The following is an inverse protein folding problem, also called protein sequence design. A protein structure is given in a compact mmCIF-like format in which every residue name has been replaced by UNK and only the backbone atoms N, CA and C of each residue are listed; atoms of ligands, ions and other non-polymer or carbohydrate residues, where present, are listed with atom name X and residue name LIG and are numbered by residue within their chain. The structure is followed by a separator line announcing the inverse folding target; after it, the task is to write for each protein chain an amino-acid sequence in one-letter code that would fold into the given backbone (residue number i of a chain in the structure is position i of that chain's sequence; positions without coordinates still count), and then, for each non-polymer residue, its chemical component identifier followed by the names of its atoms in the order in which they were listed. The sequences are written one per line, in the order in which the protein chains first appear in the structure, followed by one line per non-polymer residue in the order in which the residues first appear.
data_IF_959265057888
#
_entry.id   IF_959265057888
#
_cell.length_a   1.000
_cell.length_b   1.000
_cell.length_c   1.000
_cell.angle_alpha   90.00
_cell.angle_beta   90.00
_cell.angle_gamma   90.00
#
_symmetry.space_group_name_H-M   'P 1'
#
loop_
_entity.id
_entity.type
_entity.pdbx_description
1 polymer ?
#
# COMPACT_ATOMS: atom_id res chain seq x y z
N UNK A 1 -26.82 40.93 28.50
CA UNK A 1 -28.18 41.71 27.79
C UNK A 1 -27.97 42.33 26.87
N UNK A 2 -26.89 43.15 26.30
CA UNK A 2 -26.85 44.16 25.50
C UNK A 2 -26.04 44.19 24.13
N UNK A 3 -26.14 42.99 23.86
CA UNK A 3 -25.55 42.54 22.41
C UNK A 3 -26.44 41.42 21.44
N UNK A 4 -27.65 41.34 22.03
CA UNK A 4 -28.62 40.65 20.98
C UNK A 4 -29.39 41.78 20.24
N UNK A 5 -29.39 42.56 20.56
CA UNK A 5 -30.16 43.98 19.64
C UNK A 5 -29.20 44.28 18.77
N UNK A 6 -28.56 43.80 17.89
CA UNK A 6 -27.63 44.24 16.74
C UNK A 6 -27.80 42.83 15.31
N UNK A 7 -28.30 42.02 15.61
CA UNK A 7 -28.36 40.82 14.75
C UNK A 7 -27.09 39.95 14.40
N UNK A 8 -26.33 40.29 15.58
CA UNK A 8 -24.91 39.45 15.36
C UNK A 8 -25.00 38.25 15.59
N UNK A 9 -24.54 37.17 14.97
CA UNK A 9 -24.73 36.25 15.28
C UNK A 9 -24.09 35.32 17.19
N UNK A 10 -24.91 34.99 17.99
CA UNK A 10 -24.75 34.59 19.07
C UNK A 10 -23.38 33.83 18.82
N UNK A 11 -22.04 33.99 19.73
CA UNK A 11 -20.62 33.61 19.52
C UNK A 11 -21.34 31.86 19.75
N UNK A 12 -21.27 31.22 18.69
CA UNK A 12 -21.44 29.24 18.93
C UNK A 12 -19.86 29.25 20.03
N UNK A 13 -20.41 27.88 21.00
CA UNK A 13 -19.52 27.67 21.63
C UNK A 13 -18.08 27.60 21.13
N UNK A 14 -17.04 28.74 22.36
CA UNK A 14 -15.81 28.93 22.03
C UNK A 14 -15.14 27.39 21.61
N UNK A 15 -15.10 26.78 20.79
CA UNK A 15 -14.25 25.63 20.08
C UNK A 15 -12.73 25.25 20.68
N UNK A 16 -12.64 25.23 21.12
CA UNK A 16 -10.64 24.41 21.31
C UNK A 16 -10.20 23.86 19.91
N UNK A 17 -9.24 23.45 19.77
CA UNK A 17 -8.75 22.52 19.09
C UNK A 17 -9.38 21.12 19.44
N UNK A 18 -8.93 20.99 20.49
CA UNK A 18 -9.23 19.53 21.65
C UNK A 18 -10.59 19.52 21.38
N UNK A 19 -11.18 20.36 21.77
CA UNK A 19 -13.29 19.50 21.63
C UNK A 19 -13.78 19.66 19.99
N UNK A 20 -12.80 20.41 19.22
CA UNK A 20 -13.19 20.73 17.84
C UNK A 20 -13.05 19.40 17.21
N UNK A 21 -11.34 18.43 17.44
CA UNK A 21 -10.71 17.56 16.93
C UNK A 21 -11.85 16.00 17.58
N UNK A 22 -12.71 16.11 18.93
CA UNK A 22 -13.25 15.18 19.19
C UNK A 22 -14.54 14.97 18.23
N UNK A 23 -15.25 16.27 17.99
CA UNK A 23 -16.35 15.84 17.19
C UNK A 23 -15.98 15.78 15.94
N UNK A 24 -14.73 16.65 15.33
CA UNK A 24 -14.60 15.86 13.85
C UNK A 24 -14.44 14.82 13.96
N UNK A 25 -14.02 13.96 14.80
CA UNK A 25 -13.56 12.24 14.70
C UNK A 25 -14.69 11.94 15.11
N UNK A 26 -15.49 11.98 16.14
CA UNK A 26 -17.19 11.38 16.37
C UNK A 26 -18.19 11.47 15.07
N UNK A 27 -18.29 12.45 14.60
CA UNK A 27 -19.42 12.97 13.88
C UNK A 27 -19.02 12.69 12.11
N UNK A 28 -18.14 13.07 12.21
CA UNK A 28 -17.28 13.39 10.74
C UNK A 28 -16.68 12.32 9.98
N UNK A 29 -15.29 11.44 11.21
CA UNK A 29 -14.37 10.40 10.33
C UNK A 29 -15.10 9.43 10.84
N UNK A 30 -15.83 9.29 12.08
CA UNK A 30 -15.99 7.96 12.13
C UNK A 30 -16.96 7.28 11.53
N UNK A 31 -17.94 7.75 10.91
CA UNK A 31 -19.15 7.42 9.84
C UNK A 31 -18.67 7.56 9.02
N UNK A 32 -17.83 8.12 8.03
CA UNK A 32 -17.75 8.00 6.84
C UNK A 32 -16.49 7.23 6.42
N UNK A 33 -15.40 7.24 7.13
CA UNK A 33 -14.10 6.70 7.21
C UNK A 33 -14.46 5.14 7.59
N UNK A 34 -13.17 4.53 6.66
CA UNK A 34 -13.01 3.36 7.21
C UNK A 34 -12.24 3.15 8.81
N UNK A 35 -12.63 2.13 9.80
CA UNK A 35 -12.20 1.78 10.56
C UNK A 35 -10.78 2.59 11.23
N UNK A 36 -10.10 1.62 10.31
CA UNK A 36 -8.51 1.90 10.72
C UNK A 36 -7.56 2.93 9.90
N UNK A 37 -8.60 3.77 9.05
CA UNK A 37 -8.29 5.52 8.91
C UNK A 37 -9.15 6.05 9.76
N UNK A 38 -10.10 6.36 10.96
CA UNK A 38 -10.55 6.69 12.10
C UNK A 38 -9.12 6.50 13.10
N UNK A 39 -8.53 5.20 13.32
CA UNK A 39 -7.46 4.56 14.10
C UNK A 39 -6.71 5.76 14.05
N UNK A 40 -6.09 5.75 13.15
CA UNK A 40 -4.76 6.64 12.73
C UNK A 40 -5.33 8.16 12.50
N UNK A 41 -6.06 8.63 12.27
CA UNK A 41 -6.73 10.15 13.06
C UNK A 41 -7.20 10.05 14.33
N UNK A 42 -7.34 9.20 15.23
CA UNK A 42 -7.24 9.95 16.48
C UNK A 42 -6.17 9.70 16.98
N UNK A 43 -5.32 8.82 16.55
CA UNK A 43 -3.66 8.21 17.07
C UNK A 43 -3.00 9.42 16.90
N UNK A 44 -3.13 10.45 16.10
CA UNK A 44 -3.00 11.81 15.33
C UNK A 44 -3.20 12.69 16.30
N UNK A 45 -4.54 12.67 16.62
CA UNK A 45 -5.05 13.90 17.37
C UNK A 45 -4.34 13.96 18.90
N UNK A 46 -4.83 12.42 19.70
CA UNK A 46 -4.38 12.52 20.73
C UNK A 46 -3.22 12.65 21.14
N UNK A 47 -2.07 12.16 20.39
CA UNK A 47 -0.35 11.84 20.62
C UNK A 47 0.10 13.16 20.25
N UNK A 48 -0.60 13.44 18.97
CA UNK A 48 0.69 14.64 18.44
C UNK A 48 0.04 16.27 18.55
N UNK A 49 -1.27 16.50 18.20
CA UNK A 49 -2.30 17.55 18.11
C UNK A 49 -2.78 17.90 19.05
N UNK A 50 -3.30 17.61 19.84
CA UNK A 50 -3.53 17.56 21.77
C UNK A 50 -3.08 18.41 22.50
N UNK A 51 -1.74 17.49 22.42
CA UNK A 51 -1.03 17.97 23.74
C UNK A 51 -0.34 19.13 23.14
N UNK A 52 -0.12 19.51 22.29
CA UNK A 52 0.33 20.65 21.83
C UNK A 52 -0.16 22.50 21.79
N UNK A 53 -1.58 21.35 20.97
CA UNK A 53 -2.45 22.90 20.20
C UNK A 53 -3.97 23.03 20.51
N UNK A 54 -4.28 21.48 21.66
CA UNK A 54 -5.23 21.37 22.66
C UNK A 54 -6.19 22.04 22.98
N UNK A 55 -5.66 22.76 24.29
CA UNK A 55 -5.85 24.22 24.65
C UNK A 55 -6.56 25.44 24.08
N UNK A 56 -5.98 25.44 22.63
CA UNK A 56 -6.32 27.01 21.72
C UNK A 56 -7.43 26.99 21.54
N UNK A 57 -7.92 27.96 21.18
CA UNK A 57 -9.29 28.57 20.54
C UNK A 57 -9.01 28.12 18.91
N UNK A 58 -9.69 27.47 18.48
CA UNK A 58 -9.98 26.92 17.19
C UNK A 58 -9.71 28.22 15.91
N UNK A 59 -10.22 29.28 16.34
CA UNK A 59 -10.47 30.50 15.54
C UNK A 59 -9.06 31.17 15.48
N UNK A 60 -8.37 30.85 16.75
CA UNK A 60 -7.15 31.79 17.15
C UNK A 60 -6.04 31.21 16.54
N UNK A 61 -5.69 29.66 16.12
CA UNK A 61 -4.97 28.74 15.48
C UNK A 61 -4.27 29.74 14.62
N UNK A 62 -2.78 29.86 14.20
CA UNK A 62 -1.73 30.40 13.57
C UNK A 62 -0.50 29.31 12.68
N UNK A 63 -0.27 29.51 12.05
CA UNK A 63 1.20 28.78 11.60
C UNK A 63 2.45 28.51 12.16
N UNK A 64 2.25 29.26 13.26
CA UNK A 64 3.17 29.29 14.00
C UNK A 64 2.76 28.01 15.19
N UNK A 65 1.81 27.72 15.46
CA UNK A 65 1.15 26.86 16.42
C UNK A 65 1.32 25.60 15.44
N UNK A 66 1.08 25.10 14.15
CA UNK A 66 1.14 24.42 13.27
C UNK A 66 2.49 23.76 13.38
N UNK A 67 3.80 25.04 13.03
CA UNK A 67 5.35 25.00 13.11
C UNK A 67 5.88 24.10 14.62
N UNK A 68 5.08 24.40 15.52
CA UNK A 68 5.31 23.73 17.10
C UNK A 68 4.85 22.55 17.01
N UNK A 69 3.63 22.26 16.61
CA UNK A 69 3.27 20.78 16.71
C UNK A 69 4.17 20.02 15.41
N UNK A 70 4.75 20.65 14.43
CA UNK A 70 5.63 19.68 13.51
C UNK A 70 6.98 19.76 14.17
N UNK A 71 7.36 20.54 14.64
CA UNK A 71 8.93 20.65 15.11
C UNK A 71 8.80 19.96 16.61
N UNK A 72 7.70 19.77 17.65
CA UNK A 72 7.72 18.62 18.57
C UNK A 72 7.74 17.13 17.68
N UNK A 73 7.30 16.68 17.07
CA UNK A 73 6.58 15.71 16.29
C UNK A 73 8.28 15.27 15.50
N UNK A 74 9.14 16.25 15.30
CA UNK A 74 10.34 15.81 14.64
C UNK A 74 11.53 15.74 15.87
N UNK A 75 11.37 16.01 16.81
CA UNK A 75 12.11 16.18 18.24
C UNK A 75 11.77 15.02 18.83
N UNK A 76 10.65 14.14 18.97
CA UNK A 76 10.41 13.15 19.23
C UNK A 76 11.11 11.91 18.39
N UNK A 77 12.03 12.43 17.43
CA UNK A 77 12.66 11.10 16.56
C UNK A 77 11.50 10.46 15.43
N UNK A 78 10.16 11.22 14.97
CA UNK A 78 9.60 10.93 13.74
C UNK A 78 10.27 11.14 12.16
N UNK A 79 9.81 10.11 12.06
CA UNK A 79 10.04 9.87 9.92
C UNK A 79 9.68 10.94 9.57
N UNK A 80 10.16 11.82 8.48
CA UNK A 80 9.47 13.12 7.53
C UNK A 80 8.45 12.29 7.25
N UNK A 81 7.91 11.17 6.87
CA UNK A 81 6.61 10.44 6.57
C UNK A 81 5.86 10.85 7.37
N UNK A 82 5.80 10.91 8.66
CA UNK A 82 4.86 11.01 9.71
C UNK A 82 4.80 12.16 10.35
N UNK A 83 6.03 12.88 10.13
CA UNK A 83 5.51 14.45 10.39
C UNK A 83 4.21 15.01 9.22
N UNK A 84 5.13 14.45 7.85
CA UNK A 84 3.89 14.70 6.64
C UNK A 84 2.19 14.55 6.88
N UNK A 85 2.35 13.09 7.74
CA UNK A 85 1.25 12.62 7.89
C UNK A 85 0.21 13.89 9.17
N UNK A 86 0.83 13.86 10.13
CA UNK A 86 0.04 14.64 11.22
C UNK A 86 -0.03 15.97 10.71
N UNK A 87 0.57 16.34 9.80
CA UNK A 87 0.37 17.62 8.83
C UNK A 87 -0.86 17.55 8.12
N UNK A 88 -1.00 16.78 7.18
CA UNK A 88 -1.94 16.18 6.71
C UNK A 88 -3.72 15.81 7.41
N UNK A 89 -3.32 14.95 8.53
CA UNK A 89 -4.67 14.97 9.09
C UNK A 89 -5.21 16.51 9.85
N UNK A 90 -4.12 17.20 10.55
CA UNK A 90 -4.60 18.40 11.00
C UNK A 90 -4.66 19.10 9.67
N UNK A 91 -4.24 19.38 8.48
CA UNK A 91 -5.47 20.31 7.37
C UNK A 91 -6.80 19.72 6.96
N UNK A 92 -6.84 18.67 7.27
CA UNK A 92 -7.84 17.91 6.77
C UNK A 92 -8.83 18.20 8.15
N UNK A 93 -8.65 18.15 8.97
CA UNK A 93 -9.73 18.57 10.28
C UNK A 93 -9.89 20.22 9.78
N UNK A 94 -9.09 21.17 9.72
CA UNK A 94 -9.09 22.54 9.33
C UNK A 94 -9.80 22.44 8.20
N UNK A 95 -10.01 21.46 7.34
CA UNK A 95 -10.52 22.26 5.51
C UNK A 95 -12.29 21.54 5.92
N UNK A 96 -12.33 20.71 7.27
CA UNK A 96 -13.48 20.65 7.75
C UNK A 96 -14.45 21.75 8.17
N UNK A 97 -13.19 22.05 9.29
CA UNK A 97 -14.22 23.36 10.44
C UNK A 97 -13.73 24.30 9.20
N UNK A 98 -13.37 24.99 8.06
CA UNK A 98 -13.52 26.18 7.23
C UNK A 98 -14.67 25.64 6.37
N UNK A 99 -14.96 24.44 6.40
CA UNK A 99 -16.35 24.27 5.34
C UNK A 99 -17.46 24.19 6.40
N UNK A 100 -17.64 24.26 7.68
CA UNK A 100 -18.41 24.66 8.66
C UNK A 100 -18.32 25.81 9.44
N UNK A 101 -17.71 26.81 8.67
CA UNK A 101 -17.50 28.51 9.20
C UNK A 101 -16.87 28.43 9.93
N UNK A 102 -16.43 27.68 10.81
CA UNK A 102 -15.57 27.58 12.53
C UNK A 102 -14.33 28.47 11.96
N UNK A 103 -14.01 28.39 10.92
CA UNK A 103 -12.44 28.91 10.72
C UNK A 103 -12.61 29.86 9.67
N UNK A 104 -12.05 31.07 9.96
CA UNK A 104 -12.02 31.57 8.62
C UNK A 104 -10.90 30.85 7.51
N UNK A 105 -10.03 30.57 7.73
CA UNK A 105 -9.24 29.63 6.76
C UNK A 105 -8.39 28.95 7.38
N UNK A 106 -7.75 27.87 6.13
CA UNK A 106 -7.00 26.77 6.79
C UNK A 106 -5.86 27.13 7.16
N UNK A 107 -5.56 27.47 8.36
CA UNK A 107 -3.28 27.51 8.63
C UNK A 107 -2.65 26.55 8.47
N UNK A 108 -3.22 25.41 8.00
CA UNK A 108 -2.19 24.09 8.14
C UNK A 108 -1.81 24.23 6.42
N UNK A 109 -2.65 24.55 5.95
CA UNK A 109 -2.33 25.00 4.20
C UNK A 109 -0.97 25.81 3.97
N UNK A 110 -1.24 26.92 4.88
CA UNK A 110 0.07 28.05 4.81
C UNK A 110 1.49 27.54 5.00
N UNK A 111 1.09 26.22 5.14
CA UNK A 111 2.35 25.79 6.17
C UNK A 111 3.10 24.66 5.04
N UNK A 112 4.33 24.84 4.52
CA UNK A 112 5.36 23.88 3.79
C UNK A 112 5.74 22.67 4.04
N UNK A 113 5.43 21.41 4.30
CA UNK A 113 6.08 19.95 4.73
C UNK A 113 6.96 20.04 3.83
N UNK A 114 8.68 19.31 3.92
CA UNK A 114 9.67 19.18 3.08
C UNK A 114 9.01 17.45 2.26
N UNK A 115 9.38 17.19 0.94
CA UNK A 115 8.71 16.31 0.37
C UNK A 115 9.86 15.12 0.87
N UNK A 116 8.88 14.49 0.99
CA UNK A 116 9.98 12.72 1.65
C UNK A 116 9.71 12.10 0.22
N UNK A 117 10.62 12.28 -0.69
CA UNK A 117 11.46 10.85 -1.37
C UNK A 117 10.67 9.22 -0.95
N UNK A 118 9.94 8.57 -1.29
CA UNK A 118 9.61 7.56 -1.15
C UNK A 118 11.02 6.92 -1.76
N UNK A 119 11.40 5.79 -0.88
CA UNK A 119 12.83 4.95 -1.57
C UNK A 119 11.97 4.21 -2.14
N UNK A 120 12.15 3.78 -3.57
CA UNK A 120 11.42 2.75 -4.24
C UNK A 120 12.30 1.59 -3.95
N UNK A 121 11.26 0.32 -3.39
CA UNK A 121 12.01 -0.70 -3.13
C UNK A 121 12.87 -1.84 -4.03
N UNK A 122 13.65 -1.94 -4.37
CA UNK A 122 14.69 -2.87 -5.27
C UNK A 122 13.69 -3.94 -5.22
N UNK A 123 13.67 -4.93 -6.82
CA UNK A 123 12.92 -5.64 -7.14
C UNK A 123 14.42 -7.02 -7.03
N UNK A 124 13.96 -7.78 -6.71
CA UNK A 124 14.94 -9.44 -6.50
C UNK A 124 14.84 -9.42 -8.36
N UNK A 125 16.44 -10.10 -8.33
CA UNK A 125 16.83 -10.66 -9.66
C UNK A 125 16.21 -11.74 -9.87
N UNK A 126 15.98 -12.77 -10.77
CA UNK A 126 15.66 -14.17 -11.03
C UNK A 126 16.38 -15.12 -9.72
N UNK A 127 17.42 -14.66 -10.00
CA UNK A 127 18.68 -16.02 -9.59
C UNK A 127 18.36 -15.50 -7.87
N UNK A 128 18.18 -13.98 -7.11
CA UNK A 128 18.02 -13.86 -5.69
C UNK A 128 16.85 -14.43 -5.60
N UNK A 129 15.56 -14.54 -6.61
CA UNK A 129 14.34 -15.05 -6.09
C UNK A 129 14.30 -16.45 -5.93
N UNK A 130 15.30 -17.21 -7.07
CA UNK A 130 15.33 -18.76 -6.66
C UNK A 130 15.81 -19.03 -5.22
N UNK A 131 17.02 -18.30 -5.00
CA UNK A 131 17.75 -18.20 -3.65
C UNK A 131 16.83 -18.07 -2.48
N UNK A 132 15.82 -17.20 -2.60
CA UNK A 132 14.81 -16.88 -1.90
C UNK A 132 13.86 -18.02 -1.52
N UNK A 133 13.74 -18.63 -2.77
CA UNK A 133 12.27 -19.82 -2.94
C UNK A 133 12.74 -20.99 -2.07
N UNK A 134 14.38 -21.16 -2.05
CA UNK A 134 15.36 -22.31 -1.79
C UNK A 134 15.65 -21.96 -0.32
N UNK A 135 15.48 -21.05 -0.15
CA UNK A 135 15.83 -21.06 1.62
C UNK A 135 14.07 -20.74 2.14
N UNK A 136 13.42 -20.62 1.75
CA UNK A 136 12.07 -21.42 2.57
C UNK A 136 11.63 -22.34 2.55
N UNK A 137 12.03 -23.41 1.57
CA UNK A 137 12.26 -24.83 1.26
C UNK A 137 11.63 -25.48 2.39
N UNK A 138 10.61 -26.02 3.06
CA UNK A 138 10.85 -26.48 4.36
C UNK A 138 9.98 -25.67 5.29
N UNK A 139 10.33 -24.59 5.44
CA UNK A 139 9.72 -23.54 6.05
C UNK A 139 8.09 -23.79 6.53
N UNK A 140 7.39 -23.65 7.13
CA UNK A 140 5.90 -23.85 7.72
C UNK A 140 4.79 -22.73 6.83
N UNK A 141 5.69 -21.28 6.15
CA UNK A 141 5.24 -20.65 5.77
C UNK A 141 5.73 -20.59 4.05
N UNK A 142 6.36 -21.12 3.73
CA UNK A 142 7.07 -21.56 2.22
C UNK A 142 6.25 -21.00 1.25
N UNK A 143 4.61 -21.85 1.33
CA UNK A 143 3.73 -21.34 0.68
C UNK A 143 3.43 -19.43 0.36
N UNK A 144 3.62 -19.11 1.62
CA UNK A 144 3.39 -17.48 1.53
C UNK A 144 4.02 -16.90 0.93
N UNK A 145 5.84 -17.51 0.57
CA UNK A 145 6.89 -16.71 -0.47
C UNK A 145 6.23 -17.63 -1.65
N UNK A 146 6.07 -18.75 -2.07
CA UNK A 146 5.77 -18.94 -3.27
C UNK A 146 4.74 -18.35 -3.98
N UNK A 147 3.32 -17.79 -2.98
CA UNK A 147 2.16 -16.90 -3.96
C UNK A 147 2.82 -15.63 -3.88
N UNK A 148 3.59 -15.15 -3.09
CA UNK A 148 3.76 -13.99 -3.16
C UNK A 148 5.14 -13.23 -4.20
N UNK A 149 5.68 -14.41 -4.61
CA UNK A 149 6.60 -14.43 -5.49
C UNK A 149 5.68 -14.23 -7.23
N UNK A 150 5.15 -15.30 -7.12
CA UNK A 150 3.98 -15.53 -8.22
C UNK A 150 2.73 -14.66 -8.59
N UNK A 151 2.20 -14.25 -7.76
CA UNK A 151 1.30 -13.49 -7.97
C UNK A 151 1.10 -12.24 -7.87
N UNK A 152 2.26 -11.80 -6.94
CA UNK A 152 2.33 -10.11 -6.39
C UNK A 152 1.50 -9.75 -5.04
N UNK A 153 0.36 -10.63 -4.52
CA UNK A 153 -0.46 -10.06 -3.43
C UNK A 153 0.19 -9.05 -2.81
N UNK A 154 -1.10 -8.71 -2.31
CA UNK A 154 -0.41 -7.67 -1.17
C UNK A 154 -0.59 -8.71 0.20
N UNK A 155 0.15 -8.40 1.06
CA UNK A 155 0.21 -9.51 2.12
C UNK A 155 -0.81 -9.46 3.03
N UNK A 156 -1.92 -8.11 3.05
CA UNK A 156 -2.95 -8.64 3.81
C UNK A 156 -4.22 -9.59 2.99
N UNK A 157 -4.38 -9.54 1.51
CA UNK A 157 -5.00 -10.26 0.47
C UNK A 157 -4.24 -11.28 0.90
N UNK A 158 -3.06 -12.01 0.80
CA UNK A 158 -2.50 -13.78 1.09
C UNK A 158 -2.85 -14.30 2.04
N UNK A 159 -3.16 -12.95 3.39
CA UNK A 159 -3.30 -13.82 4.32
C UNK A 159 -4.77 -13.76 4.65
N UNK A 160 -5.92 -13.55 3.92
CA UNK A 160 -7.02 -13.22 3.76
C UNK A 160 -7.44 -14.80 2.49
N UNK A 161 -6.34 -14.95 2.37
CA UNK A 161 -7.20 -16.74 0.79
C UNK A 161 -8.07 -17.18 2.25
N UNK A 162 -9.04 -17.93 1.90
CA UNK A 162 -9.49 -18.68 2.25
C UNK A 162 -9.63 -20.16 1.16
N UNK A 163 -9.70 -21.45 1.75
CA UNK A 163 -9.48 -22.33 0.63
C UNK A 163 -10.90 -22.33 -0.23
N UNK A 164 -12.40 -21.86 0.12
CA UNK A 164 -13.48 -21.86 -0.54
C UNK A 164 -12.92 -20.97 -1.97
N UNK A 165 -12.33 -20.24 -1.66
CA UNK A 165 -12.09 -19.12 -3.31
C UNK A 165 -10.54 -19.44 -3.95
N UNK A 166 -9.82 -20.90 -3.53
CA UNK A 166 -9.38 -21.31 -4.17
C UNK A 166 -9.67 -22.72 -4.93
N UNK A 167 -9.15 -22.56 -6.38
CA UNK A 167 -10.19 -23.89 -7.23
C UNK A 167 -8.24 -24.84 -8.05
N UNK A 168 -8.01 -25.10 -6.91
CA UNK A 168 -6.75 -26.15 -7.39
C UNK A 168 -6.69 -26.98 -8.88
N UNK A 169 -8.41 -27.16 -9.22
CA UNK A 169 -8.46 -28.38 -10.09
C UNK A 169 -8.38 -27.16 -11.59
N UNK A 170 -9.44 -26.39 -10.96
CA UNK A 170 -9.43 -25.68 -12.52
C UNK A 170 -8.33 -24.60 -12.78
N UNK A 171 -7.41 -24.55 -12.08
CA UNK A 171 -5.88 -23.60 -11.32
C UNK A 171 -6.24 -22.18 -11.35
N UNK A 172 -7.55 -22.38 -10.36
CA UNK A 172 -7.91 -20.44 -9.99
C UNK A 172 -7.73 -19.77 -9.21
N UNK A 173 -7.81 -18.66 -8.18
CA UNK A 173 -8.01 -18.20 -7.20
C UNK A 173 -8.27 -16.26 -7.52
N UNK A 174 -9.47 -16.67 -6.60
CA UNK A 174 -10.54 -15.30 -6.23
C UNK A 174 -9.77 -14.82 -5.39
N UNK A 175 -9.58 -13.35 -5.60
CA UNK A 175 -9.00 -12.38 -4.35
C UNK A 175 -9.91 -11.46 -3.91
N UNK A 176 -10.85 -12.48 -2.53
CA UNK A 176 -12.14 -11.67 -1.93
C UNK A 176 -11.91 -10.97 -0.78
N UNK A 177 -10.88 -11.63 -0.65
CA UNK A 177 -10.46 -10.83 1.26
C UNK A 177 -9.48 -10.18 1.07
N UNK A 178 -9.66 -9.41 2.54
CA UNK A 178 -8.24 -9.00 3.03
C UNK A 178 -7.87 -9.33 4.56
N UNK A 179 -7.03 -9.38 5.04
CA UNK A 179 -6.87 -9.57 6.62
C UNK A 179 -6.54 -7.78 6.90
N UNK A 180 -7.54 -7.59 8.29
CA UNK A 180 -6.89 -6.75 8.50
C UNK A 180 -7.18 -6.50 9.68
N UNK A 181 -6.46 -5.59 10.67
CA UNK A 181 -6.43 -5.63 12.38
C UNK A 181 -7.60 -4.19 12.41
N UNK A 182 -8.49 -4.58 12.92
CA UNK A 182 -9.70 -3.78 13.52
C UNK A 182 -10.01 -4.13 15.03
N UNK A 183 -9.99 -3.26 15.75
CA UNK A 183 -10.63 -3.03 16.96
C UNK A 183 -9.53 -4.10 17.80
N UNK A 184 -8.08 -4.24 17.31
CA UNK A 184 -7.23 -5.45 17.97
C UNK A 184 -7.12 -6.33 17.48
N UNK A 185 -8.62 -7.15 16.85
CA UNK A 185 -8.68 -8.29 16.25
C UNK A 185 -8.13 -8.49 15.05
N UNK A 186 -7.55 -9.73 14.37
CA UNK A 186 -7.62 -9.76 12.87
C UNK A 186 -8.97 -10.49 12.37
N UNK A 187 -9.25 -9.42 11.10
CA UNK A 187 -10.88 -10.03 10.64
C UNK A 187 -10.76 -9.68 9.11
N UNK A 188 -11.00 -10.97 8.32
CA UNK A 188 -11.39 -10.77 7.17
C UNK A 188 -12.56 -9.42 6.84
N UNK A 189 -11.87 -8.34 6.21
CA UNK A 189 -12.40 -7.53 5.13
C UNK A 189 -12.39 -7.87 4.02
N UNK A 190 -14.03 -7.51 3.38
CA UNK A 190 -14.11 -7.08 1.77
C UNK A 190 -13.32 -5.87 1.75
N UNK A 191 -12.59 -5.80 0.23
CA UNK A 191 -11.92 -4.83 -0.20
C UNK A 191 -13.14 -3.63 -0.39
N UNK A 192 -12.76 -2.24 -0.09
CA UNK A 192 -13.65 -1.07 -0.78
C UNK A 192 -14.60 -0.86 -1.71
N UNK A 193 -14.03 -1.63 -2.43
CA UNK A 193 -13.77 -1.28 -3.70
C UNK A 193 -14.21 -2.86 -4.54
N UNK A 194 -15.62 -2.93 -5.05
CA UNK A 194 -15.74 -4.12 -6.47
C UNK A 194 -14.65 -4.32 -7.22
N UNK A 195 -14.06 -3.54 -7.70
CA UNK A 195 -12.86 -3.39 -9.15
C UNK A 195 -11.02 -3.96 -8.26
N UNK A 196 -11.58 -4.01 -6.82
CA UNK A 196 -10.32 -4.86 -5.91
C UNK A 196 -10.41 -6.19 -6.23
N UNK A 197 -11.18 -6.98 -6.34
CA UNK A 197 -11.70 -8.07 -7.00
C UNK A 197 -11.29 -8.76 -7.84
N UNK A 198 -10.60 -9.84 -7.89
CA UNK A 198 -10.01 -10.29 -9.05
C UNK A 198 -9.43 -12.29 -8.91
N UNK A 199 -9.65 -12.13 -10.18
CA UNK A 199 -9.13 -14.06 -10.44
C UNK A 199 -7.90 -13.96 -11.11
N UNK A 200 -7.12 -14.98 -10.40
CA UNK A 200 -5.80 -14.93 -10.96
C UNK A 200 -5.68 -16.25 -11.51
N UNK A 201 -5.02 -16.66 -12.39
CA UNK A 201 -4.39 -18.07 -12.87
C UNK A 201 -3.46 -18.42 -11.75
N UNK A 202 -3.64 -19.66 -11.59
CA UNK A 202 -2.68 -20.25 -10.51
C UNK A 202 -1.72 -21.21 -11.40
N UNK A 203 0.03 -20.44 -11.48
CA UNK A 203 0.41 -21.59 -11.73
C UNK A 203 1.05 -22.80 -11.10
N UNK A 204 1.71 -23.67 -11.93
CA UNK A 204 1.40 -25.14 -11.65
C UNK A 204 2.91 -25.27 -10.17
N UNK A 205 3.80 -24.32 -10.12
CA UNK A 205 4.54 -23.76 -9.02
C UNK A 205 4.08 -23.68 -7.36
N UNK A 206 2.44 -22.55 -7.54
CA UNK A 206 1.58 -22.16 -6.82
C UNK A 206 0.78 -23.51 -6.53
N UNK A 207 0.42 -24.36 -7.68
CA UNK A 207 -0.01 -25.20 -7.30
C UNK A 207 0.00 -26.17 -6.16
N UNK A 208 1.55 -26.76 -6.75
CA UNK A 208 2.17 -27.63 -6.08
C UNK A 208 2.64 -27.29 -4.49
N UNK A 209 2.60 -25.92 -4.22
CA UNK A 209 3.13 -25.01 -2.83
C UNK A 209 1.60 -25.00 -1.69
N UNK A 210 0.62 -25.33 -2.56
CA UNK A 210 -0.19 -25.27 -2.10
C UNK A 210 -1.09 -26.34 -1.74
N UNK A 211 -0.63 -27.49 -2.46
CA UNK A 211 -0.85 -28.89 -2.34
C UNK A 211 -0.16 -29.24 -0.91
N UNK A 212 0.87 -29.17 -0.77
CA UNK A 212 1.87 -29.57 0.36
C UNK A 212 1.96 -28.35 1.25
N UNK A 213 1.28 -27.45 1.36
CA UNK A 213 0.63 -26.78 2.34
C UNK A 213 -0.83 -27.03 3.16
N UNK A 214 -1.42 -27.39 1.83
CA UNK A 214 -3.10 -27.85 2.62
C UNK A 214 -2.64 -29.30 3.55
N UNK A 215 -1.59 -30.28 3.19
CA UNK A 215 -1.60 -31.62 3.43
C UNK A 215 -0.56 -31.43 4.59
N UNK A 216 0.05 -30.46 5.57
CA UNK A 216 0.51 -29.67 6.27
C UNK A 216 -0.32 -29.69 7.36
N UNK A 217 -1.15 -28.55 6.74
CA UNK A 217 -2.41 -28.08 7.95
C UNK A 217 -3.19 -29.04 8.39
N UNK A 218 -3.77 -30.09 7.41
CA UNK A 218 -4.22 -30.94 7.93
C UNK A 218 -4.06 -31.76 9.16
N UNK A 219 -2.55 -32.10 9.23
CA UNK A 219 -1.39 -32.69 9.70
C UNK A 219 -1.21 -31.65 10.72
N UNK A 220 -1.54 -30.50 10.93
CA UNK A 220 -1.60 -29.66 12.06
C UNK A 220 -3.29 -29.87 13.47
N UNK A 221 -4.12 -29.95 12.24
CA UNK A 221 -5.21 -30.01 12.51
C UNK A 221 -5.29 -31.64 13.41
N UNK A 222 -4.98 -32.31 13.10
CA UNK A 222 -4.90 -33.85 13.40
C UNK A 222 -3.83 -33.78 15.07
N UNK A 223 -3.14 -33.06 14.56
CA UNK A 223 -2.09 -32.91 15.97
C UNK A 223 -2.77 -32.12 17.13
N UNK A 224 -3.23 -31.21 16.94
CA UNK A 224 -4.39 -30.31 17.61
C UNK A 224 -5.23 -31.19 18.22
N UNK A 225 -6.39 -31.51 17.37
CA UNK A 225 -7.57 -32.17 18.01
C UNK A 225 -8.42 -31.33 18.33
N UNK A 226 -9.28 -30.94 19.66
CA UNK A 226 -9.94 -30.40 19.99
C UNK A 226 -9.91 -29.17 19.99
N UNK A 227 -8.50 -28.45 19.99
CA UNK A 227 -8.18 -26.86 20.24
C UNK A 227 -8.05 -26.30 18.98
N UNK A 228 -8.47 -27.11 17.68
CA UNK A 228 -8.29 -26.39 16.42
C UNK A 228 -9.51 -25.49 15.53
N UNK A 229 -9.21 -24.22 15.31
CA UNK A 229 -10.10 -23.66 14.78
C UNK A 229 -10.14 -23.43 13.84
N UNK A 230 -11.80 -23.88 12.97
CA UNK A 230 -12.11 -24.02 11.69
C UNK A 230 -12.60 -22.41 10.92
N UNK A 231 -11.45 -21.62 10.53
CA UNK A 231 -11.58 -20.99 10.29
C UNK A 231 -11.70 -20.77 8.48
N UNK A 232 -11.23 -21.96 8.05
CA UNK A 232 -11.59 -22.26 6.68
C UNK A 232 -10.44 -21.09 5.50
N UNK A 233 -9.43 -20.18 6.41
CA UNK A 233 -8.11 -19.87 5.77
C UNK A 233 -6.69 -20.45 5.22
N UNK A 234 -6.52 -20.21 4.07
CA UNK A 234 -5.51 -20.97 3.65
C UNK A 234 -3.89 -20.36 4.49
N UNK A 235 -3.77 -19.56 5.10
CA UNK A 235 -2.30 -19.40 5.90
C UNK A 235 -3.29 -19.31 7.14
N UNK A 236 -2.91 -20.35 8.43
CA UNK A 236 -3.52 -19.92 9.86
C UNK A 236 -2.55 -20.27 10.60
N UNK A 237 -2.67 -19.62 12.12
CA UNK A 237 -1.76 -20.00 13.14
C UNK A 237 -1.81 -21.81 13.03
N UNK A 238 -0.70 -22.45 14.28
CA UNK A 238 -0.92 -24.02 14.46
C UNK A 238 -1.89 -24.35 15.07
N UNK A 239 -2.60 -23.70 15.16
CA UNK A 239 -3.82 -23.83 15.85
C UNK A 239 -5.58 -23.48 15.34
N UNK A 240 -4.91 -23.09 13.88
CA UNK A 240 -6.15 -23.13 13.19
C UNK A 240 -6.83 -21.33 12.76
N UNK A 241 -6.09 -20.48 13.69
CA UNK A 241 -6.70 -19.04 13.54
C UNK A 241 -6.35 -18.28 13.03
N UNK A 242 -6.31 -16.91 12.74
CA UNK A 242 -5.81 -15.56 11.81
C UNK A 242 -4.49 -15.66 11.84
N UNK A 243 -3.19 -15.85 10.63
CA UNK A 243 -1.85 -16.13 10.87
C UNK A 243 -1.62 -14.32 10.68
N UNK A 244 -1.67 -13.43 11.85
CA UNK A 244 -0.87 -12.04 11.55
C UNK A 244 0.18 -12.15 10.86
N UNK A 245 0.68 -10.57 10.50
CA UNK A 245 1.42 -9.97 9.40
C UNK A 245 2.95 -9.88 10.36
N UNK A 246 3.08 -10.10 11.81
CA UNK A 246 4.28 -10.81 12.69
C UNK A 246 4.63 -12.08 12.62
N UNK A 247 3.54 -12.86 11.97
CA UNK A 247 4.35 -14.53 11.75
C UNK A 247 5.16 -14.51 10.90
N UNK A 248 4.71 -13.54 9.22
CA UNK A 248 5.37 -13.77 8.01
C UNK A 248 6.63 -13.43 8.45
N UNK A 249 6.55 -12.21 9.49
CA UNK A 249 7.91 -10.98 9.39
C UNK A 249 8.77 -11.73 10.07
N UNK A 250 8.54 -12.76 11.29
CA UNK A 250 9.56 -13.65 11.74
C UNK A 250 10.41 -14.60 11.04
N UNK A 251 9.24 -15.01 10.04
CA UNK A 251 9.62 -16.63 8.97
C UNK A 251 10.59 -15.56 8.24
N UNK A 252 9.98 -14.08 7.31
CA UNK A 252 11.11 -13.20 6.91
C UNK A 252 12.73 -13.32 7.13
N UNK A 253 12.50 -12.88 8.36
CA UNK A 253 13.72 -12.65 8.83
C UNK A 253 14.99 -13.51 8.94
N UNK A 254 14.17 -15.03 8.91
CA UNK A 254 15.40 -16.01 8.78
C UNK A 254 15.27 -16.20 7.34
N UNK A 255 14.48 -16.39 6.35
CA UNK A 255 14.61 -16.20 5.04
C UNK A 255 15.68 -15.34 4.06
N UNK A 256 15.38 -14.02 4.15
CA UNK A 256 16.04 -12.61 3.86
C UNK A 256 17.64 -12.87 4.15
N UNK A 257 18.31 -13.44 4.45
CA UNK A 257 19.72 -13.79 4.47
C UNK A 257 20.19 -14.09 3.27
N UNK A 258 19.73 -15.46 2.38
CA UNK A 258 19.61 -15.65 1.56
C UNK A 258 20.27 -14.98 0.00
N UNK A 259 19.23 -13.33 0.02
CA UNK A 259 19.07 -12.77 -1.04
C UNK A 259 20.17 -11.40 0.06
N UNK A 260 20.90 -10.59 -1.75
CA UNK A 260 21.70 -9.43 -0.82
C UNK A 260 20.94 -8.64 -0.82
N UNK A 261 20.93 -7.73 -0.18
CA UNK A 261 20.66 -6.04 -0.30
C UNK A 261 19.59 -5.81 0.02
N UNK A 262 19.68 -4.23 0.08
CA UNK A 262 18.15 -4.21 1.02
C UNK A 262 16.86 -4.51 0.53
N UNK A 263 15.85 -5.66 0.95
CA UNK A 263 14.52 -6.48 -0.08
C UNK A 263 13.71 -6.34 1.10
N UNK A 264 12.56 -5.25 0.78
CA UNK A 264 11.27 -5.40 1.77
C UNK A 264 10.63 -6.55 1.55
N UNK A 265 10.50 -6.81 2.78
CA UNK A 265 9.06 -8.42 3.12
C UNK A 265 8.13 -7.08 2.39
N UNK A 266 7.30 -8.34 1.82
CA UNK A 266 5.59 -8.01 1.09
C UNK A 266 5.29 -6.78 1.47
N UNK A 267 5.83 -5.58 1.00
CA UNK A 267 5.36 -4.37 1.11
C UNK A 267 4.01 -4.20 1.53
N UNK A 268 3.21 -3.49 2.21
CA UNK A 268 1.90 -3.06 2.37
C UNK A 268 1.11 -2.37 1.06
N UNK A 269 1.90 -2.37 -0.19
CA UNK A 269 1.72 -2.19 -1.42
C UNK A 269 1.65 -3.48 -2.38
N UNK A 270 1.68 -4.56 -1.63
CA UNK A 270 2.17 -5.77 -2.45
C UNK A 270 3.84 -6.03 -2.63
N UNK A 271 4.57 -7.09 -2.33
CA UNK A 271 5.59 -7.33 -3.39
C UNK A 271 4.67 -6.95 -4.61
N UNK A 272 4.78 -5.83 -5.70
CA UNK A 272 5.20 -6.04 -7.31
C UNK A 272 6.19 -6.51 -7.94
N UNK A 273 6.00 -7.91 -7.51
CA UNK A 273 7.24 -8.92 -8.35
C UNK A 273 6.61 -8.52 -9.64
N UNK A 274 6.65 -7.53 -10.41
CA UNK A 274 5.40 -7.28 -11.54
C UNK A 274 6.42 -8.19 -12.91
N UNK A 275 6.02 -8.96 -13.00
CA UNK A 275 6.09 -9.38 -14.74
C UNK A 275 5.43 -8.64 -15.03
N UNK A 276 5.22 -8.12 -16.45
CA UNK A 276 4.39 -7.44 -17.10
C UNK A 276 3.66 -8.37 -18.06
N UNK A 277 2.70 -8.93 -18.10
CA UNK A 277 2.38 -9.00 -19.14
C UNK A 277 1.33 -8.26 -20.25
N UNK A 278 1.54 -7.53 -20.11
CA UNK A 278 1.48 -6.05 -20.98
C UNK A 278 2.47 -4.89 -21.95
N UNK A 279 2.64 -4.70 -22.61
CA UNK A 279 3.71 -4.00 -23.31
C UNK A 279 3.49 -2.82 -22.64
N UNK A 280 4.26 -1.90 -21.54
CA UNK A 280 4.18 -0.17 -21.69
C UNK A 280 5.32 0.46 -22.05
N UNK A 281 4.54 1.24 -22.62
CA UNK A 281 5.17 2.33 -23.38
C UNK A 281 6.96 2.80 -22.78
N UNK A 282 8.15 2.62 -23.57
CA UNK A 282 9.21 3.34 -23.01
C UNK A 282 9.25 4.36 -21.96
N UNK A 283 8.61 5.04 -22.23
CA UNK A 283 8.47 6.65 -21.80
C UNK A 283 7.71 6.80 -20.43
N UNK A 284 7.04 5.77 -19.92
CA UNK A 284 6.52 5.65 -18.70
C UNK A 284 6.96 4.67 -17.40
N UNK A 285 8.07 4.31 -17.90
CA UNK A 285 8.83 3.23 -17.18
C UNK A 285 10.59 3.11 -17.34
N UNK A 286 11.31 3.36 -16.13
CA UNK A 286 12.78 3.55 -16.56
C UNK A 286 13.22 1.83 -16.63
N UNK A 287 12.59 0.81 -16.63
CA UNK A 287 13.00 -0.97 -17.25
C UNK A 287 12.25 -0.84 -18.05
N UNK A 288 13.56 -1.50 -19.71
CA UNK A 288 13.27 -1.81 -20.66
C UNK A 288 11.71 -2.77 -20.98
N UNK A 289 11.37 -3.01 -22.21
CA UNK A 289 10.48 -4.17 -22.25
C UNK A 289 11.07 -5.48 -22.56
N UNK A 290 10.14 -6.57 -21.73
CA UNK A 290 10.85 -8.30 -21.75
C UNK A 290 10.75 -8.51 -23.25
N UNK A 291 11.69 -9.21 -23.46
CA UNK A 291 11.88 -10.07 -24.90
C UNK A 291 11.77 -11.73 -24.12
N UNK A 292 10.48 -12.01 -25.07
CA UNK A 292 10.29 -13.69 -25.00
C UNK A 292 10.88 -14.24 -25.56
N UNK A 293 11.41 -15.80 -24.54
CA UNK A 293 12.01 -16.79 -23.95
C UNK A 293 10.93 -17.88 -24.34
N UNK A 294 10.60 -18.58 -25.28
CA UNK A 294 9.88 -19.64 -25.22
C UNK A 294 9.91 -20.82 -24.12
N UNK A 295 9.98 -20.32 -23.50
CA UNK A 295 9.78 -20.93 -21.82
C UNK A 295 9.09 -20.77 -20.66
N UNK A 296 7.80 -19.66 -20.96
CA UNK A 296 7.35 -19.15 -20.42
C UNK A 296 7.69 -17.97 -19.24
N UNK A 297 9.36 -17.93 -19.09
CA UNK A 297 9.55 -16.76 -18.31
C UNK A 297 10.64 -16.06 -18.37
N UNK A 298 10.30 -14.52 -19.06
CA UNK A 298 10.80 -13.54 -19.02
C UNK A 298 12.04 -12.98 -18.20
N UNK A 299 13.22 -12.56 -18.47
CA UNK A 299 14.24 -11.67 -17.48
C UNK A 299 14.76 -11.04 -18.24
N UNK A 300 14.90 -9.98 -16.84
CA UNK A 300 15.92 -8.35 -17.54
C UNK A 300 16.60 -8.36 -16.27
N UNK A 301 18.07 -7.94 -16.72
CA UNK A 301 18.95 -7.66 -15.91
C UNK A 301 19.50 -6.08 -16.66
N UNK A 302 19.77 -4.96 -16.27
CA UNK A 302 20.86 -3.89 -16.02
C UNK A 302 20.90 -3.16 -15.53
N UNK A 303 22.04 -2.47 -14.82
CA UNK A 303 22.25 -1.62 -13.94
C UNK A 303 22.69 -0.37 -15.21
N UNK A 304 22.49 1.10 -15.28
CA UNK A 304 23.21 1.64 -15.03
C UNK A 304 23.34 3.55 -14.14
N UNK A 305 24.05 3.80 -13.31
CA UNK A 305 24.17 4.62 -12.22
C UNK A 305 24.52 5.75 -13.61
N UNK A 306 24.34 7.27 -12.96
CA UNK A 306 24.83 8.27 -13.46
C UNK A 306 23.60 9.11 -14.14
N UNK A 307 24.24 10.87 -13.51
CA UNK A 307 23.69 11.63 -13.83
C UNK A 307 24.10 12.14 -15.17
N UNK A 308 22.82 13.01 -15.81
CA UNK A 308 23.64 13.61 -16.48
C UNK A 308 22.12 14.82 -17.56
N UNK A 309 22.59 15.85 -17.29
CA UNK A 309 21.89 17.53 -17.38
C UNK A 309 21.43 17.00 -19.82
N UNK A 310 20.30 17.60 -19.52
CA UNK A 310 19.58 17.69 -20.90
C UNK A 310 20.50 18.49 -21.45
N UNK A 311 21.49 18.11 -22.84
CA UNK A 311 21.51 18.82 -24.01
C UNK A 311 21.90 18.22 -25.26
N UNK A 312 20.87 18.40 -26.44
CA UNK A 312 20.87 17.37 -27.35
C UNK A 312 19.45 16.65 -28.11
N UNK A 313 18.77 17.00 -28.66
CA UNK A 313 18.30 16.46 -29.63
C UNK A 313 18.70 16.47 -31.02
N UNK A 314 19.55 15.25 -31.64
CA UNK A 314 20.16 15.16 -32.89
C UNK A 314 19.62 13.79 -33.64
N UNK A 315 18.67 14.03 -34.40
CA UNK A 315 18.38 13.60 -35.21
C UNK A 315 19.34 11.77 -36.01
N UNK A 316 18.66 10.35 -36.51
CA UNK A 316 18.98 9.78 -37.23
C UNK A 316 18.06 8.75 -37.22
N UNK A 317 17.74 8.78 -38.07
CA UNK A 317 16.56 6.95 -38.59
C UNK A 317 17.96 6.86 -39.96
N UNK A 318 18.22 5.57 -40.00
CA UNK A 318 18.63 5.48 -41.11
C UNK A 318 17.68 4.38 -42.17
N UNK A 319 17.41 4.83 -43.33
CA UNK A 319 17.33 3.78 -44.55
C UNK A 319 16.69 2.90 -44.78
N UNK A 320 15.68 3.14 -45.65
CA UNK A 320 15.63 2.04 -47.16
C UNK A 320 15.41 2.72 -48.04
N UNK A 321 15.96 2.62 -48.94
CA UNK A 321 16.03 2.86 -50.40
C UNK A 321 15.43 1.46 -51.42
N UNK A 322 14.51 1.30 -52.14
CA UNK A 322 14.53 1.11 -53.32
C UNK A 322 13.05 0.68 -54.35
N UNK A 323 13.01 1.28 -55.20
CA UNK A 323 11.65 0.56 -55.68
C UNK A 323 10.94 1.86 -56.57
N UNK A 324 11.32 2.31 -57.92
CA UNK A 324 10.99 3.06 -58.43
C UNK A 324 10.04 1.82 -59.38
N UNK A 325 9.38 1.87 -60.52
CA UNK A 325 9.07 2.83 -61.61
C UNK A 325 8.09 3.46 -62.40
N UNK A 326 8.40 4.23 -63.57
CA UNK A 326 8.12 4.97 -64.24
C UNK A 326 6.89 4.25 -64.75
N UNK A 327 5.47 4.94 -65.24
CA UNK A 327 5.33 5.86 -66.22
C UNK A 327 3.81 6.35 -66.55
N UNK A 328 3.93 7.40 -67.04
CA UNK A 328 2.59 7.77 -67.90
C UNK A 328 1.06 8.45 -67.17
N UNK A 329 1.01 9.19 -67.63
CA UNK A 329 -0.34 10.44 -67.65
C UNK A 329 -1.48 10.18 -68.84
N UNK A 330 -2.58 11.12 -68.06
CA UNK A 330 -3.91 11.24 -68.67
C UNK A 330 -4.86 11.58 -67.79
N UNK A 331 -5.65 12.05 -67.35
CA UNK A 331 -6.18 13.09 -68.11
C UNK A 331 -7.87 13.87 -67.78
N UNK A 332 -7.94 14.91 -67.49
CA UNK A 332 -9.18 15.46 -67.28
C UNK A 332 -9.85 15.10 -65.60
N UNK A 333 -10.45 16.05 -64.72
CA UNK A 333 -11.05 17.37 -65.34
C UNK A 333 -10.83 18.33 -64.10
#
# INVERSE_FOLDING_TARGET
MAREAAGLPVPHERWTVAAYLEHWLAEVVRPTLAPRTYQGYEAVARRHLVPVIGHRPLAMLSTRDVHRVLAQVRASGASPRQVQWVHAVLRTALTCATREELTTRNVAMLVHTPTVLSRVGRALSVPETQRLLQAAAGDRLEAVFVLAVHLGLRQAELLGLRWADVDLAAGRLEVVHSLQRVDGRLTLVVPKTSASRRTLPLPAPVIAALIEHRARQAGERHAVAEGWVDSGMVFTTAVGGPLGPDAVRRSWVRIRPAVTGPVRLLSRLGARFRCYHRPVSPSRSPNPPCQFLGNGLSTVSAVRRGSWSARGLGSCCPGRRSGRPSRLGAGST
#
